data_IF_628097664302
#
_entry.id   IF_628097664302
#
_cell.length_a   1.000
_cell.length_b   1.000
_cell.length_c   1.000
_cell.angle_alpha   90.00
_cell.angle_beta   90.00
_cell.angle_gamma   90.00
#
_symmetry.space_group_name_H-M   'P 1'
#
loop_
_entity.id
_entity.type
_entity.pdbx_description
1 polymer ?
#
# COMPACT_ATOMS: atom_id res chain seq x y z
N UNK A 1 6.02 25.24 3.51
CA UNK A 1 6.55 23.97 4.45
C UNK A 1 6.98 22.95 3.10
N UNK A 2 8.49 23.22 3.19
CA UNK A 2 8.80 21.80 2.40
C UNK A 2 8.92 20.72 2.85
N UNK A 3 8.30 19.41 1.68
CA UNK A 3 8.08 17.93 1.87
C UNK A 3 8.98 17.31 2.21
N UNK A 4 9.72 17.57 3.32
CA UNK A 4 9.95 16.41 4.41
C UNK A 4 9.17 15.41 3.59
N UNK A 5 9.47 14.72 2.65
CA UNK A 5 9.33 13.66 1.90
C UNK A 5 10.58 12.94 2.48
N UNK A 6 11.29 12.83 3.72
CA UNK A 6 12.47 11.91 4.07
C UNK A 6 12.54 10.85 2.69
N UNK A 7 13.66 10.50 2.36
CA UNK A 7 14.70 9.86 1.44
C UNK A 7 14.86 8.49 2.48
N UNK A 8 13.62 8.26 3.54
CA UNK A 8 14.07 6.87 4.25
C UNK A 8 14.27 5.44 3.57
N UNK A 9 15.14 5.26 3.75
CA UNK A 9 14.83 3.81 2.74
C UNK A 9 14.20 2.79 3.31
N UNK A 10 13.15 2.32 2.68
CA UNK A 10 12.42 1.03 2.58
C UNK A 10 12.82 0.28 3.23
N UNK A 11 12.63 -0.40 4.56
CA UNK A 11 12.89 -1.88 4.91
C UNK A 11 12.73 -2.86 3.77
N UNK A 12 14.00 -3.27 3.46
CA UNK A 12 13.91 -4.44 2.22
C UNK A 12 14.03 -5.72 2.70
N UNK A 13 12.77 -6.54 2.23
CA UNK A 13 12.74 -8.06 2.92
C UNK A 13 13.60 -8.81 2.17
N UNK A 14 14.31 -9.79 2.82
CA UNK A 14 15.44 -10.89 2.32
C UNK A 14 14.98 -12.37 3.23
N UNK A 15 15.45 -12.94 2.75
CA UNK A 15 15.35 -14.41 3.08
C UNK A 15 15.12 -14.69 4.77
N UNK A 16 15.62 -13.56 5.22
CA UNK A 16 16.06 -14.06 6.68
C UNK A 16 15.40 -12.86 7.17
N UNK A 17 15.11 -11.76 7.05
CA UNK A 17 14.85 -11.05 8.28
C UNK A 17 13.04 -10.66 7.96
N UNK A 18 12.67 -11.47 7.78
CA UNK A 18 10.63 -11.55 7.65
C UNK A 18 10.05 -10.44 9.07
N UNK A 19 10.59 -11.16 10.61
CA UNK A 19 9.97 -10.96 11.76
C UNK A 19 10.23 -8.90 11.24
N UNK A 20 11.81 -8.60 11.28
CA UNK A 20 11.63 -7.19 11.53
C UNK A 20 11.74 -5.81 10.36
N UNK A 21 11.31 -6.50 9.11
CA UNK A 21 10.92 -6.13 7.96
C UNK A 21 9.18 -5.96 8.38
N UNK A 22 8.40 -7.07 8.37
CA UNK A 22 6.71 -6.89 9.01
C UNK A 22 7.09 -6.27 9.92
N UNK A 23 7.28 -5.73 10.83
CA UNK A 23 7.37 -4.73 11.98
C UNK A 23 7.69 -3.29 11.84
N UNK A 24 8.81 -3.25 10.55
CA UNK A 24 8.88 -1.82 10.06
C UNK A 24 7.70 -1.59 8.97
N UNK A 25 7.38 -2.50 7.85
CA UNK A 25 6.47 -2.04 7.19
C UNK A 25 5.07 -1.63 8.07
N UNK A 26 4.71 -2.46 9.01
CA UNK A 26 3.45 -2.21 9.41
C UNK A 26 3.61 -0.73 9.81
N UNK A 27 4.43 -0.55 10.92
CA UNK A 27 4.43 0.64 11.04
C UNK A 27 4.37 1.75 9.98
N UNK A 28 5.49 1.80 9.19
CA UNK A 28 5.26 2.61 7.99
C UNK A 28 4.29 2.89 7.38
N UNK A 29 3.50 1.80 6.38
CA UNK A 29 2.16 1.87 6.31
C UNK A 29 0.97 2.32 7.44
N UNK A 30 1.27 2.35 8.32
CA UNK A 30 0.33 2.94 9.45
C UNK A 30 0.26 3.94 9.79
N UNK A 31 1.84 4.83 9.73
CA UNK A 31 2.12 5.86 9.77
C UNK A 31 1.54 7.33 7.95
N UNK A 32 1.07 6.61 7.18
CA UNK A 32 0.45 6.58 5.89
C UNK A 32 -0.92 6.66 5.67
N UNK A 33 -1.73 5.95 6.69
CA UNK A 33 -2.77 5.53 7.04
C UNK A 33 -3.65 4.62 5.46
N UNK A 34 -1.76 3.94 5.44
CA UNK A 34 -2.22 2.41 4.22
C UNK A 34 -2.56 1.12 4.85
N UNK A 35 -2.37 0.99 6.50
CA UNK A 35 -2.08 -0.47 6.66
C UNK A 35 -3.52 -1.25 6.46
N UNK A 36 -4.75 -0.07 7.29
CA UNK A 36 -6.20 -0.91 6.84
C UNK A 36 -6.33 -1.65 5.58
N UNK A 37 -6.11 -0.42 3.94
CA UNK A 37 -6.12 -0.95 3.17
C UNK A 37 -5.16 -2.66 2.72
N UNK A 38 -4.35 -2.85 3.33
CA UNK A 38 -3.62 -3.92 3.25
C UNK A 38 -4.22 -5.23 3.69
N UNK A 39 -4.57 -4.97 5.02
CA UNK A 39 -5.07 -5.57 6.10
C UNK A 39 -6.52 -6.06 5.26
N UNK A 40 -7.42 -5.13 5.04
CA UNK A 40 -8.81 -5.56 5.04
C UNK A 40 -9.39 -5.66 3.68
N UNK A 41 -8.15 -4.97 2.52
CA UNK A 41 -8.42 -4.89 0.98
C UNK A 41 -9.20 -3.65 0.67
N UNK A 42 -8.86 -3.21 -0.45
CA UNK A 42 -9.31 -2.13 -1.56
C UNK A 42 -10.47 -3.29 -2.47
N UNK A 43 -11.73 -3.02 -2.25
CA UNK A 43 -12.17 -3.37 -3.41
C UNK A 43 -13.26 -2.35 -4.56
N UNK A 44 -12.33 -1.89 -5.88
CA UNK A 44 -12.94 -1.26 -6.59
C UNK A 44 -14.61 -1.76 -6.88
N UNK A 45 -15.91 -0.89 -6.61
CA UNK A 45 -16.98 -1.08 -6.92
C UNK A 45 -16.96 -1.05 -8.55
N UNK A 46 -18.08 -1.79 -8.92
CA UNK A 46 -18.02 -1.95 -10.42
C UNK A 46 -19.23 -0.89 -11.41
N UNK A 47 -20.08 0.01 -10.52
CA UNK A 47 -20.54 0.95 -10.85
C UNK A 47 -20.44 2.49 -9.65
N UNK A 48 -20.27 3.73 -10.19
CA UNK A 48 -20.81 5.09 -9.31
C UNK A 48 -21.38 5.34 -9.45
N UNK A 49 -22.39 4.78 -10.41
CA UNK A 49 -23.87 5.89 -10.30
C UNK A 49 -24.51 5.64 -9.01
N UNK A 50 -24.87 7.14 -9.04
CA UNK A 50 -25.69 7.65 -8.03
C UNK A 50 -24.91 7.80 -6.77
N UNK A 51 -23.52 7.92 -6.82
CA UNK A 51 -22.86 8.26 -5.81
C UNK A 51 -22.89 9.62 -5.53
N UNK A 52 -23.18 10.21 -4.51
CA UNK A 52 -22.84 11.88 -3.71
C UNK A 52 -21.09 12.09 -4.27
N UNK A 53 -21.34 13.51 -3.80
CA UNK A 53 -19.61 13.67 -4.27
C UNK A 53 -18.78 13.43 -3.10
N UNK A 54 -19.50 13.12 -1.44
CA UNK A 54 -18.83 12.62 -0.60
C UNK A 54 -18.22 11.26 -0.92
N UNK A 55 -19.30 10.26 -1.18
CA UNK A 55 -18.80 8.71 -1.40
C UNK A 55 -17.80 8.68 -2.79
N UNK A 56 -17.92 9.64 -3.52
CA UNK A 56 -17.04 9.74 -4.97
C UNK A 56 -15.59 9.94 -4.35
N UNK A 57 -15.36 10.75 -3.16
CA UNK A 57 -13.90 11.69 -2.55
C UNK A 57 -13.56 10.45 -1.92
N UNK A 58 -14.22 10.19 -0.88
CA UNK A 58 -13.98 9.07 0.01
C UNK A 58 -13.19 7.73 -0.94
N UNK A 59 -14.29 6.99 -2.26
CA UNK A 59 -13.43 6.40 -3.46
C UNK A 59 -12.16 6.30 -3.50
N UNK A 60 -11.85 8.03 -4.07
CA UNK A 60 -10.55 8.34 -4.42
C UNK A 60 -9.59 8.32 -3.59
N UNK A 61 -10.04 8.32 -2.44
CA UNK A 61 -9.07 8.41 -1.22
C UNK A 61 -8.61 6.68 -1.12
N UNK A 62 -9.88 5.77 -0.90
CA UNK A 62 -9.24 4.25 -0.64
C UNK A 62 -8.35 3.90 -1.80
N UNK A 63 -8.59 4.13 -3.30
CA UNK A 63 -8.22 3.86 -4.15
C UNK A 63 -6.84 4.12 -4.19
N UNK A 64 -6.63 6.12 -3.51
CA UNK A 64 -5.37 6.23 -3.63
C UNK A 64 -4.53 5.40 -2.30
N UNK A 65 -4.93 5.23 -1.36
CA UNK A 65 -4.78 4.57 0.04
C UNK A 65 -3.87 3.50 -0.70
N UNK A 66 -4.56 2.33 -1.10
CA UNK A 66 -4.65 1.34 -2.34
C UNK A 66 -3.20 1.27 -3.14
N UNK A 67 -3.24 1.93 -3.94
CA UNK A 67 -2.09 2.09 -5.11
C UNK A 67 -0.68 2.43 -4.24
N UNK A 68 -0.64 2.68 -2.89
CA UNK A 68 0.49 3.99 -2.46
C UNK A 68 1.26 3.08 -1.44
N UNK A 69 0.45 1.90 -0.76
CA UNK A 69 0.39 0.50 -0.04
C UNK A 69 1.19 -0.41 -1.22
N UNK A 70 0.23 -0.37 -2.20
CA UNK A 70 0.70 -1.55 -3.38
C UNK A 70 2.14 -0.96 -3.28
N UNK A 71 2.65 -0.01 -4.03
CA UNK A 71 3.81 0.65 -4.56
C UNK A 71 4.94 0.29 -3.92
N UNK A 72 4.76 0.54 -2.13
CA UNK A 72 5.45 0.04 -1.34
C UNK A 72 5.63 -1.14 -1.46
N UNK A 73 4.87 -1.67 -1.07
CA UNK A 73 5.21 -3.11 -1.01
C UNK A 73 6.25 -3.47 -2.43
N UNK A 74 5.81 -3.22 -3.27
CA UNK A 74 6.61 -3.50 -4.63
C UNK A 74 8.55 -2.84 -4.25
N UNK A 75 8.17 -1.98 -3.29
CA UNK A 75 9.35 -1.01 -3.56
C UNK A 75 10.24 -1.38 -2.32
N UNK A 76 9.33 -2.77 -1.27
CA UNK A 76 9.94 -3.08 -0.07
C UNK A 76 10.69 -4.66 0.07
N UNK A 77 10.20 -5.14 -1.32
CA UNK A 77 10.93 -6.54 -1.66
C UNK A 77 12.14 -6.55 -3.10
N UNK A 78 13.23 -7.46 -2.70
CA UNK A 78 13.96 -7.84 -3.97
C UNK A 78 13.37 -7.99 -5.50
N UNK A 79 13.95 -8.37 -6.20
CA UNK A 79 13.53 -8.02 -7.78
C UNK A 79 13.07 -9.48 -7.83
N UNK A 80 13.22 -10.84 -7.18
CA UNK A 80 12.61 -11.74 -7.00
C UNK A 80 11.29 -11.96 -6.12
N UNK A 81 11.22 -11.06 -5.49
CA UNK A 81 10.23 -10.79 -4.59
C UNK A 81 9.38 -10.06 -5.28
N UNK A 82 9.98 -9.06 -6.01
CA UNK A 82 8.76 -8.38 -6.85
C UNK A 82 8.02 -8.94 -7.92
N UNK A 83 8.94 -9.78 -8.58
CA UNK A 83 8.28 -11.05 -9.66
C UNK A 83 7.31 -12.01 -9.14
N UNK A 84 6.89 -12.49 -7.50
CA UNK A 84 6.03 -12.77 -6.99
C UNK A 84 4.87 -12.17 -6.75
N UNK A 85 4.91 -10.78 -6.76
CA UNK A 85 3.59 -9.64 -6.61
C UNK A 85 3.32 -9.23 -7.58
N UNK A 86 3.94 -9.14 -8.76
CA UNK A 86 3.90 -8.11 -9.52
C UNK A 86 2.55 -7.95 -10.42
N UNK A 87 1.67 -9.37 -10.37
CA UNK A 87 0.37 -9.39 -10.73
C UNK A 87 -0.51 -9.39 -9.84
N UNK A 88 0.05 -8.29 -8.76
CA UNK A 88 -0.86 -7.45 -7.43
C UNK A 88 -1.63 -6.56 -8.42
N UNK A 89 -2.94 -6.54 -8.01
CA UNK A 89 -3.56 -5.58 -8.28
C UNK A 89 -4.15 -4.57 -7.02
N UNK A 90 -3.93 -4.98 -5.84
CA UNK A 90 -4.04 -4.53 -4.69
C UNK A 90 -3.25 -4.74 -3.74
N UNK A 91 -3.37 -3.82 -3.19
CA UNK A 91 -1.88 -3.88 -1.47
C UNK A 91 -2.40 -5.30 -0.37
N UNK A 92 -3.60 -5.88 -0.95
CA UNK A 92 -3.57 -6.88 -0.06
C UNK A 92 -3.85 -8.33 -1.12
N UNK A 93 -3.45 -8.27 -2.17
CA UNK A 93 -3.27 -9.38 -3.22
C UNK A 93 -1.65 -9.46 -2.97
N UNK A 94 -0.67 -8.50 -3.30
CA UNK A 94 1.06 -8.52 -3.14
C UNK A 94 1.38 -9.01 -1.96
#
# INVERSE_FOLDING_TARGET
MESVTSNVPLPRLTKVNYENWSIQMKALLGSQDGWEVVQEGFVEPTTTAGYTAAQNKTLKEMRSKDKAALYMLFRAVDESGFEKIASATTSKEA
#
